data_IF_606979267318
#
_entry.id   IF_606979267318
#
_cell.length_a   1.000
_cell.length_b   1.000
_cell.length_c   1.000
_cell.angle_alpha   90.00
_cell.angle_beta   90.00
_cell.angle_gamma   90.00
#
_symmetry.space_group_name_H-M   'P 1'
#
loop_
_entity.id
_entity.type
_entity.pdbx_description
1 polymer ?
#
# COMPACT_ATOMS: atom_id res chain seq x y z
N UNK A 1 7.44 18.08 -11.67
CA UNK A 1 7.12 16.49 -11.85
C UNK A 1 7.65 15.55 -11.48
N UNK A 2 7.87 14.93 -10.76
CA UNK A 2 9.20 14.45 -10.68
C UNK A 2 9.74 13.43 -11.04
N UNK A 3 11.12 12.86 -11.56
CA UNK A 3 11.92 12.29 -12.31
C UNK A 3 11.81 10.76 -11.43
N UNK A 4 12.12 10.22 -9.94
CA UNK A 4 12.27 9.36 -9.45
C UNK A 4 10.88 9.55 -8.03
N UNK A 5 10.54 8.26 -7.82
CA UNK A 5 9.92 8.27 -6.15
C UNK A 5 10.91 7.31 -5.08
N UNK A 6 11.19 7.86 -4.27
CA UNK A 6 11.69 6.44 -3.41
C UNK A 6 10.68 6.35 -2.17
N UNK A 7 10.00 4.50 -2.31
CA UNK A 7 9.64 4.53 -1.26
C UNK A 7 9.99 3.86 -0.08
N UNK A 8 9.42 4.59 0.95
CA UNK A 8 10.26 3.72 2.29
C UNK A 8 9.02 2.77 2.55
N UNK A 9 9.23 1.62 3.04
CA UNK A 9 8.51 0.63 3.93
C UNK A 9 8.04 1.59 5.41
N UNK A 10 7.22 1.93 5.74
CA UNK A 10 5.88 2.49 6.70
C UNK A 10 5.57 1.06 7.95
N UNK A 11 5.90 -0.20 7.84
CA UNK A 11 5.73 -1.15 8.59
C UNK A 11 5.62 -1.28 9.57
N UNK A 12 5.32 -1.69 10.45
CA UNK A 12 5.99 -1.49 12.17
C UNK A 12 7.30 -2.04 12.46
N UNK A 13 7.60 -3.39 11.90
CA UNK A 13 8.92 -4.05 11.60
C UNK A 13 9.77 -3.58 11.04
N UNK A 14 10.24 -2.29 9.83
CA UNK A 14 10.56 -1.68 9.36
C UNK A 14 10.41 -0.29 10.07
N UNK A 15 9.93 0.60 10.80
CA UNK A 15 9.76 1.22 11.68
C UNK A 15 10.68 0.82 12.96
N UNK A 16 10.31 -0.46 13.92
CA UNK A 16 11.36 -0.84 14.40
C UNK A 16 12.68 -0.95 14.45
N UNK A 17 12.51 -1.03 12.99
CA UNK A 17 14.46 -1.12 12.43
C UNK A 17 14.96 0.40 12.05
N UNK A 18 14.24 1.00 12.36
CA UNK A 18 14.71 2.66 12.01
C UNK A 18 14.65 2.88 10.32
N UNK A 19 13.23 3.04 9.86
CA UNK A 19 12.63 3.58 8.40
C UNK A 19 12.36 5.33 8.41
N UNK A 20 12.11 5.43 10.00
CA UNK A 20 11.99 6.74 10.00
C UNK A 20 13.18 7.73 10.03
N UNK A 21 14.01 6.99 10.32
CA UNK A 21 15.08 7.60 10.32
C UNK A 21 16.15 7.67 9.27
N UNK A 22 15.83 6.99 8.10
CA UNK A 22 16.32 6.26 7.25
C UNK A 22 15.40 7.19 6.30
N UNK A 23 14.39 7.27 5.97
CA UNK A 23 13.48 8.55 5.44
C UNK A 23 13.68 9.91 5.86
N UNK A 24 13.90 10.35 7.12
CA UNK A 24 14.53 11.70 7.24
C UNK A 24 15.82 12.06 6.59
N UNK A 25 17.14 11.23 7.18
CA UNK A 25 18.25 11.26 6.67
C UNK A 25 18.18 11.06 4.97
N UNK A 26 17.37 10.73 4.24
CA UNK A 26 17.11 10.46 2.83
C UNK A 26 16.77 11.99 2.14
N UNK A 27 15.59 12.34 3.06
CA UNK A 27 15.08 13.77 2.67
C UNK A 27 16.22 14.61 3.06
N UNK A 28 17.17 14.71 3.95
CA UNK A 28 18.17 15.62 3.92
C UNK A 28 19.32 15.83 2.81
N UNK A 29 19.87 14.55 2.42
CA UNK A 29 20.59 14.34 1.30
C UNK A 29 20.35 14.60 0.10
N UNK A 30 18.76 14.17 -0.23
CA UNK A 30 17.78 14.86 -1.08
C UNK A 30 17.90 16.32 -1.77
N UNK A 31 18.04 16.98 0.01
CA UNK A 31 17.99 18.58 0.25
C UNK A 31 19.29 19.50 -0.20
N UNK A 32 20.29 18.56 0.31
CA UNK A 32 21.72 18.74 0.13
C UNK A 32 22.37 19.03 -0.80
N UNK A 33 21.68 17.67 -1.60
CA UNK A 33 22.20 17.47 -3.24
C UNK A 33 21.63 18.15 -4.19
N UNK A 34 20.31 18.87 -3.74
CA UNK A 34 19.35 19.83 -4.33
C UNK A 34 18.52 18.90 -5.65
N UNK A 35 18.26 18.28 -5.45
CA UNK A 35 17.18 16.96 -5.94
C UNK A 35 16.01 16.92 -5.42
N UNK A 36 15.41 18.16 -4.51
CA UNK A 36 14.41 18.27 -4.07
C UNK A 36 13.23 18.21 -5.12
N UNK A 37 12.65 18.71 -5.93
CA UNK A 37 12.01 19.13 -6.96
C UNK A 37 11.80 18.08 -8.01
N UNK A 38 13.22 17.13 -7.72
CA UNK A 38 13.35 15.87 -8.81
C UNK A 38 12.57 14.36 -8.06
N UNK A 39 13.22 14.80 -6.88
CA UNK A 39 13.34 13.45 -6.13
C UNK A 39 11.94 13.45 -4.91
N UNK A 40 11.10 12.17 -4.61
CA UNK A 40 10.02 12.35 -3.91
C UNK A 40 10.20 11.06 -3.28
N UNK A 41 10.35 11.74 -1.82
CA UNK A 41 10.61 10.30 -0.60
C UNK A 41 8.41 10.02 -0.35
N UNK A 42 8.67 9.08 -0.13
CA UNK A 42 7.28 8.59 -0.06
C UNK A 42 7.59 7.04 1.20
N UNK A 43 6.53 7.89 2.33
CA UNK A 43 6.42 6.52 2.91
C UNK A 43 5.03 6.04 2.93
N UNK A 44 5.08 4.69 2.29
CA UNK A 44 3.95 3.57 1.91
C UNK A 44 3.84 3.00 2.93
N UNK A 45 2.55 2.17 2.64
CA UNK A 45 2.30 0.89 3.95
C UNK A 45 3.30 -0.56 3.62
N UNK A 46 2.69 -1.34 4.44
CA UNK A 46 4.23 -2.46 4.47
C UNK A 46 4.17 -3.18 2.91
N UNK A 47 5.45 -3.65 2.77
CA UNK A 47 5.38 -4.39 1.66
C UNK A 47 5.29 -6.09 2.47
N UNK A 48 5.18 -6.44 2.99
CA UNK A 48 5.05 -7.63 3.66
C UNK A 48 6.26 -8.72 3.70
N UNK A 49 7.22 -8.12 3.46
CA UNK A 49 8.40 -8.55 3.47
C UNK A 49 9.36 -8.17 4.86
N UNK A 50 8.89 -8.43 5.92
CA UNK A 50 9.67 -7.80 7.04
C UNK A 50 11.41 -8.33 7.20
N UNK A 51 11.36 -9.56 7.17
CA UNK A 51 12.56 -10.28 7.40
C UNK A 51 13.65 -9.06 6.95
N UNK A 52 13.48 -8.96 5.37
CA UNK A 52 14.27 -7.90 4.93
C UNK A 52 14.40 -6.42 5.18
N UNK A 53 13.29 -5.69 6.31
CA UNK A 53 13.37 -4.29 6.55
C UNK A 53 14.81 -3.96 6.96
N UNK A 54 14.93 -2.60 7.28
CA UNK A 54 14.00 -2.00 6.22
C UNK A 54 14.48 -1.91 4.75
N UNK A 55 13.12 -1.55 4.38
CA UNK A 55 13.00 -1.60 2.56
C UNK A 55 12.47 -0.62 1.81
N UNK A 56 13.81 -0.15 0.66
CA UNK A 56 13.57 1.03 -0.03
C UNK A 56 12.79 0.29 -1.23
N UNK A 57 12.25 1.16 -2.44
CA UNK A 57 11.97 0.94 -3.79
C UNK A 57 11.95 2.40 -4.30
N UNK A 58 13.18 2.15 -5.71
CA UNK A 58 13.26 3.77 -6.21
C UNK A 58 12.51 3.40 -7.48
N UNK A 59 11.84 4.12 -7.66
CA UNK A 59 10.91 4.18 -8.81
C UNK A 59 11.27 5.48 -9.78
N UNK A 60 11.17 5.07 -11.47
CA UNK A 60 10.53 4.26 -12.14
C UNK A 60 11.10 2.79 -12.49
N UNK A 61 12.32 2.48 -12.12
CA UNK A 61 12.71 1.68 -12.50
C UNK A 61 12.58 0.24 -11.19
N UNK A 62 11.81 0.70 -10.31
CA UNK A 62 11.68 -0.33 -9.05
C UNK A 62 12.82 -1.35 -8.92
N UNK A 63 13.57 -0.16 -8.55
CA UNK A 63 14.64 -0.64 -7.85
C UNK A 63 15.08 -1.18 -6.44
N UNK A 64 14.82 -2.15 -5.79
CA UNK A 64 14.34 -3.06 -4.63
C UNK A 64 15.82 -2.63 -3.47
N UNK A 65 16.05 -2.09 -2.62
CA UNK A 65 17.06 -2.25 -1.70
C UNK A 65 16.15 -3.12 -0.52
N UNK A 66 16.97 -3.71 0.01
CA UNK A 66 16.46 -4.15 1.96
C UNK A 66 17.84 -4.41 2.35
N UNK A 67 17.45 -4.34 3.95
CA UNK A 67 18.23 -3.88 4.66
C UNK A 67 19.00 -3.06 4.76
N UNK A 68 18.19 -1.39 4.28
CA UNK A 68 19.00 -0.79 4.09
C UNK A 68 19.43 0.14 5.78
N UNK A 69 20.00 0.95 6.09
CA UNK A 69 20.72 1.68 6.91
C UNK A 69 20.44 2.66 6.92
N UNK A 70 20.82 3.73 7.81
CA UNK A 70 21.02 5.46 7.74
C UNK A 70 22.44 5.93 6.72
N UNK A 71 23.53 4.80 7.55
CA UNK A 71 24.93 5.05 6.80
C UNK A 71 25.17 4.89 5.03
N UNK A 72 23.62 4.03 4.46
CA UNK A 72 23.93 3.57 2.98
C UNK A 72 23.15 4.98 2.28
N UNK A 73 22.53 5.36 2.98
CA UNK A 73 21.70 6.69 2.50
C UNK A 73 22.44 7.70 1.34
N UNK A 74 23.82 8.34 1.77
CA UNK A 74 24.41 9.20 1.10
C UNK A 74 25.08 8.51 -0.08
N UNK A 75 25.38 6.81 -0.03
CA UNK A 75 25.64 5.74 -1.71
C UNK A 75 24.60 5.91 -2.34
N UNK A 76 23.30 5.93 -1.72
CA UNK A 76 22.11 5.78 -2.71
C UNK A 76 21.85 7.01 -3.63
N UNK A 77 21.97 8.28 -2.46
CA UNK A 77 21.63 9.37 -3.27
C UNK A 77 22.41 9.74 -4.45
N UNK A 78 24.27 9.77 -3.87
CA UNK A 78 25.08 10.02 -5.09
C UNK A 78 25.17 9.02 -5.99
N UNK A 79 24.98 8.00 -6.24
CA UNK A 79 25.29 6.89 -7.40
C UNK A 79 24.05 6.56 -7.49
N UNK A 80 22.83 6.22 -7.03
CA UNK A 80 21.89 5.85 -7.79
C UNK A 80 20.94 7.00 -8.17
N UNK A 81 20.59 8.20 -7.12
CA UNK A 81 19.73 8.89 -7.69
C UNK A 81 19.89 10.13 -8.27
N UNK A 82 21.36 10.31 -8.51
CA UNK A 82 22.29 11.12 -8.82
C UNK A 82 22.99 10.84 -10.30
N UNK A 83 23.67 9.51 -10.24
CA UNK A 83 24.35 9.43 -11.45
C UNK A 83 23.72 7.65 -12.09
N UNK A 84 22.79 7.50 -11.80
CA UNK A 84 21.73 6.26 -12.47
C UNK A 84 22.50 5.16 -11.82
N UNK A 85 23.30 5.28 -10.82
CA UNK A 85 24.39 3.50 -11.06
C UNK A 85 23.41 3.14 -9.05
N UNK A 86 23.07 2.12 -9.24
CA UNK A 86 22.57 1.30 -8.47
C UNK A 86 23.48 0.71 -7.54
N UNK A 87 23.41 0.99 -6.07
CA UNK A 87 24.08 0.32 -5.17
C UNK A 87 23.97 -1.19 -4.98
N UNK A 88 24.55 -2.41 -6.01
CA UNK A 88 24.33 -3.26 -5.79
C UNK A 88 24.42 -4.57 -4.78
N UNK A 89 25.29 -4.19 -3.97
CA UNK A 89 24.80 -4.31 -2.85
C UNK A 89 24.24 -4.43 -1.78
N UNK A 90 22.80 -3.70 -2.07
CA UNK A 90 21.65 -3.69 -1.29
C UNK A 90 20.69 -4.20 -1.81
N UNK A 91 20.76 -4.42 -2.68
CA UNK A 91 19.64 -4.74 -3.84
C UNK A 91 19.73 -6.23 -3.40
N UNK A 92 17.78 -6.49 -3.20
CA UNK A 92 17.45 -7.99 -2.86
C UNK A 92 17.87 -9.13 -3.98
N UNK A 93 18.59 -10.05 -3.64
CA UNK A 93 19.32 -10.59 -4.55
C UNK A 93 18.31 -12.09 -5.74
N UNK A 94 16.96 -12.07 -5.21
CA UNK A 94 16.12 -12.71 -5.66
C UNK A 94 15.38 -11.98 -6.76
N UNK A 95 15.92 -10.37 -7.23
CA UNK A 95 15.64 -9.40 -8.15
C UNK A 95 16.97 -8.90 -9.22
N UNK A 96 17.90 -9.52 -8.48
CA UNK A 96 19.10 -9.89 -9.50
C UNK A 96 18.99 -11.26 -10.08
N UNK A 97 18.59 -11.30 -11.71
CA UNK A 97 18.90 -12.17 -12.23
C UNK A 97 19.59 -11.92 -13.46
N UNK A 98 21.16 -12.56 -14.08
CA UNK A 98 21.75 -12.51 -14.56
C UNK A 98 21.78 -11.50 -15.78
N UNK A 99 21.98 -10.06 -15.31
CA UNK A 99 22.21 -8.79 -15.44
C UNK A 99 20.74 -7.69 -15.70
N UNK A 100 19.67 -8.19 -15.10
CA UNK A 100 18.48 -7.42 -15.44
C UNK A 100 17.76 -7.23 -13.50
N UNK A 101 17.95 -6.27 -12.97
CA UNK A 101 16.89 -5.96 -12.27
C UNK A 101 15.71 -6.22 -12.43
N UNK A 102 15.41 -7.41 -11.77
CA UNK A 102 13.57 -7.58 -11.72
C UNK A 102 12.51 -6.58 -10.94
N UNK A 103 11.52 -6.52 -10.88
CA UNK A 103 10.83 -5.93 -10.27
C UNK A 103 10.25 -6.60 -9.05
N UNK A 104 9.68 -6.23 -8.20
CA UNK A 104 9.49 -6.69 -6.62
C UNK A 104 8.23 -7.40 -6.68
N UNK A 105 7.49 -7.42 -7.56
CA UNK A 105 6.10 -8.26 -8.56
C UNK A 105 6.63 -9.57 -9.16
N UNK A 106 8.39 -9.45 -9.33
CA UNK A 106 8.92 -10.93 -9.93
C UNK A 106 9.49 -11.82 -9.31
N UNK A 107 9.47 -11.21 -7.63
CA UNK A 107 9.95 -12.47 -6.52
C UNK A 107 9.05 -13.47 -6.18
N UNK A 108 9.43 -14.53 -6.10
CA UNK A 108 8.59 -15.68 -5.24
C UNK A 108 7.39 -15.42 -4.41
N UNK A 109 7.37 -14.47 -3.73
CA UNK A 109 6.78 -13.90 -2.85
C UNK A 109 5.76 -13.67 -3.24
N UNK A 110 5.98 -12.39 -4.27
CA UNK A 110 4.95 -11.59 -4.81
C UNK A 110 3.86 -12.73 -6.06
N UNK A 111 4.93 -13.38 -6.84
CA UNK A 111 4.39 -13.85 -8.16
C UNK A 111 3.09 -15.25 -7.37
N UNK A 112 3.05 -15.50 -5.93
CA UNK A 112 2.12 -16.24 -5.58
C UNK A 112 1.60 -15.83 -4.54
N UNK A 113 0.89 -14.56 -4.60
CA UNK A 113 0.21 -13.31 -3.99
C UNK A 113 -0.89 -12.57 -5.38
N UNK A 114 -1.91 -12.91 -4.89
CA UNK A 114 -3.06 -12.34 -5.55
C UNK A 114 -3.77 -11.03 -4.11
N UNK A 115 -3.16 -9.90 -4.33
CA UNK A 115 -3.38 -8.93 -3.47
C UNK A 115 -4.43 -8.23 -4.19
N UNK A 116 -5.50 -8.23 -3.17
CA UNK A 116 -7.02 -7.19 -3.70
C UNK A 116 -6.88 -5.99 -2.84
N UNK A 117 -7.59 -6.04 -1.53
CA UNK A 117 -7.37 -5.45 -0.33
C UNK A 117 -5.84 -4.19 -0.97
N UNK A 118 -4.68 -5.25 -0.66
CA UNK A 118 -3.48 -4.55 -0.38
C UNK A 118 -3.14 -4.12 -1.80
N UNK A 119 -3.45 -4.48 -2.89
CA UNK A 119 -3.09 -4.07 -4.30
C UNK A 119 -2.27 -2.83 -4.10
N UNK A 120 -2.40 -1.84 -3.58
CA UNK A 120 -1.42 -0.35 -3.36
C UNK A 120 -0.67 -0.30 -2.63
N UNK A 121 -0.43 -1.23 -1.84
CA UNK A 121 0.39 -0.86 -0.88
C UNK A 121 2.04 -1.14 -1.48
N UNK A 122 3.00 -0.04 -1.22
CA UNK A 122 4.34 -0.13 -1.95
C UNK A 122 4.28 0.14 -3.31
N UNK A 123 2.47 0.93 -3.75
CA UNK A 123 2.81 1.70 -5.00
C UNK A 123 2.37 2.76 -5.19
N UNK A 124 1.70 3.18 -4.31
CA UNK A 124 1.38 4.76 -4.22
C UNK A 124 1.12 5.37 -3.19
N UNK A 125 1.34 6.59 -3.00
CA UNK A 125 1.86 7.65 -2.25
C UNK A 125 0.44 7.25 -1.61
N UNK A 126 -0.32 6.97 -0.01
CA UNK A 126 -0.94 6.94 0.42
C UNK A 126 -1.71 7.53 1.26
N UNK A 127 -1.23 9.28 0.98
CA UNK A 127 -1.53 11.01 1.32
C UNK A 127 -1.87 11.49 0.17
N UNK A 128 -1.82 11.08 -0.90
CA UNK A 128 -2.23 11.70 -1.92
C UNK A 128 -3.27 10.75 -2.80
N UNK A 129 -4.61 11.72 -3.11
CA UNK A 129 -5.90 11.55 -3.20
C UNK A 129 -6.08 11.00 -4.77
N UNK A 130 -4.91 11.83 -6.26
CA UNK A 130 -4.41 12.06 -7.30
C UNK A 130 -3.66 10.29 -7.78
N UNK A 131 -2.89 10.02 -6.75
CA UNK A 131 -2.40 8.53 -7.36
C UNK A 131 -3.50 7.74 -7.12
N UNK A 132 -4.50 7.89 -5.80
CA UNK A 132 -5.45 6.84 -5.62
C UNK A 132 -6.86 6.63 -7.04
N UNK A 133 -6.92 8.34 -7.09
CA UNK A 133 -7.95 8.37 -8.27
C UNK A 133 -7.10 7.69 -9.39
N UNK A 134 -5.72 7.90 -9.86
CA UNK A 134 -5.08 7.48 -11.29
C UNK A 134 -4.93 5.87 -10.69
N UNK A 135 -5.30 5.00 -10.28
CA UNK A 135 -5.43 3.57 -10.04
C UNK A 135 -7.00 3.12 -9.58
N UNK A 136 -7.95 3.80 -10.09
CA UNK A 136 -9.21 3.78 -10.68
C UNK A 136 -10.18 3.70 -9.21
N UNK A 137 -9.40 4.66 -8.01
CA UNK A 137 -9.62 4.94 -6.83
C UNK A 137 -11.31 5.68 -7.22
N UNK A 138 -12.45 5.43 -6.69
CA UNK A 138 -13.86 5.80 -6.99
C UNK A 138 -14.26 5.78 -8.02
N UNK A 139 -13.90 5.09 -8.67
CA UNK A 139 -14.69 4.26 -10.59
C UNK A 139 -15.89 4.41 -9.76
N UNK A 140 -16.31 2.80 -9.01
CA UNK A 140 -17.20 2.22 -9.04
C UNK A 140 -18.37 3.27 -7.93
N UNK A 141 -17.74 3.99 -7.28
CA UNK A 141 -18.78 5.15 -6.31
C UNK A 141 -19.39 5.95 -7.65
N UNK A 142 -18.48 6.72 -8.24
CA UNK A 142 -18.92 6.95 -9.97
C UNK A 142 -20.09 6.52 -10.48
N UNK A 143 -19.53 5.36 -11.07
CA UNK A 143 -20.69 4.71 -11.54
C UNK A 143 -21.82 4.39 -10.51
N UNK A 144 -21.67 4.21 -9.75
CA UNK A 144 -22.97 3.73 -8.70
C UNK A 144 -24.03 5.41 -8.29
N UNK A 145 -23.50 6.38 -8.30
CA UNK A 145 -24.13 7.43 -8.25
C UNK A 145 -24.50 8.63 -9.30
N UNK A 146 -23.80 7.58 -10.39
CA UNK A 146 -24.92 8.11 -11.80
C UNK A 146 -25.31 7.27 -12.59
N UNK A 147 -25.73 5.68 -12.54
CA UNK A 147 -26.20 4.36 -13.04
C UNK A 147 -26.96 3.81 -12.60
N UNK A 148 -26.91 3.85 -10.89
CA UNK A 148 -27.43 2.56 -10.07
C UNK A 148 -28.41 3.30 -9.34
N UNK A 149 -29.34 2.76 -9.18
CA UNK A 149 -30.71 3.07 -7.82
C UNK A 149 -30.03 1.83 -6.68
N UNK A 150 -30.24 2.51 -5.39
CA UNK A 150 -29.98 1.92 -3.60
C UNK A 150 -30.17 0.68 -3.86
N UNK A 151 -31.46 0.32 -4.80
CA UNK A 151 -31.90 -1.42 -4.66
C UNK A 151 -31.10 -2.26 -5.90
N UNK A 152 -30.17 -1.56 -6.89
CA UNK A 152 -29.61 -2.14 -7.85
C UNK A 152 -28.47 -2.32 -7.09
N UNK A 153 -27.99 -1.86 -6.38
CA UNK A 153 -26.82 -1.55 -5.57
C UNK A 153 -26.55 -3.47 -4.97
N UNK A 154 -27.83 -2.95 -3.90
CA UNK A 154 -27.57 -4.32 -2.96
C UNK A 154 -27.89 -5.50 -3.88
N UNK A 155 -28.74 -5.46 -4.82
CA UNK A 155 -29.04 -6.00 -5.78
C UNK A 155 -27.26 -7.21 -6.23
N UNK A 156 -26.52 -6.02 -6.61
CA UNK A 156 -24.94 -6.51 -7.17
C UNK A 156 -24.23 -7.31 -6.31
N UNK A 157 -24.43 -6.86 -4.97
CA UNK A 157 -23.50 -7.53 -3.95
C UNK A 157 -24.23 -8.62 -3.46
N UNK A 158 -25.90 -8.64 -3.33
CA UNK A 158 -26.31 -10.11 -3.17
C UNK A 158 -25.48 -11.04 -4.86
N UNK A 159 -25.93 -10.71 -5.58
CA UNK A 159 -25.48 -12.00 -6.52
C UNK A 159 -23.97 -12.22 -6.90
N UNK A 160 -23.23 -11.24 -6.41
CA UNK A 160 -21.97 -11.67 -5.84
C UNK A 160 -21.19 -12.12 -4.60
N UNK A 161 -22.39 -12.55 -4.12
CA UNK A 161 -22.32 -13.85 -3.36
C UNK A 161 -21.02 -12.77 -1.97
N UNK A 162 -20.30 -12.07 -1.66
CA UNK A 162 -20.12 -11.42 -0.52
C UNK A 162 -20.17 -11.23 0.42
N UNK A 163 -19.60 -12.04 1.08
CA UNK A 163 -20.05 -12.29 2.45
C UNK A 163 -18.85 -10.74 4.15
N UNK A 164 -19.04 -11.01 4.94
CA UNK A 164 -18.87 -9.89 5.76
C UNK A 164 -17.24 -10.60 6.41
N UNK A 165 -16.21 -10.17 6.97
CA UNK A 165 -14.89 -9.99 7.14
C UNK A 165 -14.53 -9.97 8.44
N UNK A 166 -15.82 -9.69 9.26
CA UNK A 166 -15.48 -9.77 10.99
C UNK A 166 -15.31 -11.10 11.65
N UNK A 167 -15.45 -12.24 11.00
CA UNK A 167 -15.60 -14.04 11.74
C UNK A 167 -16.32 -14.70 10.95
N UNK A 168 -17.44 -14.00 11.51
CA UNK A 168 -19.13 -14.34 10.94
C UNK A 168 -19.38 -15.01 9.97
N UNK A 169 -18.66 -14.32 8.81
CA UNK A 169 -19.11 -14.42 7.15
C UNK A 169 -20.95 -13.92 6.70
N UNK A 170 -21.41 -13.42 7.68
CA UNK A 170 -22.66 -12.77 6.80
C UNK A 170 -22.85 -12.22 5.43
N UNK A 171 -23.56 -12.81 5.03
CA UNK A 171 -24.25 -12.10 3.43
C UNK A 171 -24.71 -10.97 3.60
N UNK A 172 -23.34 -9.94 2.44
CA UNK A 172 -23.31 -8.78 2.68
C UNK A 172 -24.43 -7.74 2.40
N UNK A 173 -24.91 -8.21 1.42
CA UNK A 173 -25.94 -8.01 0.31
C UNK A 173 -27.32 -7.92 1.30
N UNK A 174 -27.50 -9.06 1.99
CA UNK A 174 -28.67 -8.87 3.05
C UNK A 174 -28.64 -8.41 4.15
N UNK A 175 -27.00 -7.95 4.57
CA UNK A 175 -27.30 -6.74 5.62
C UNK A 175 -27.42 -5.57 5.40
N UNK A 176 -26.98 -5.40 4.38
CA UNK A 176 -27.69 -3.62 3.31
C UNK A 176 -29.09 -3.97 3.13
N UNK A 177 -29.34 -4.76 2.81
CA UNK A 177 -31.08 -5.12 2.76
C UNK A 177 -31.64 -5.06 3.81
N UNK A 178 -31.73 -5.52 4.77
CA UNK A 178 -32.31 -5.26 5.98
C UNK A 178 -31.83 -3.82 6.04
N UNK A 179 -30.66 -3.20 6.65
CA UNK A 179 -30.34 -1.97 6.72
C UNK A 179 -31.11 -0.51 5.70
N UNK A 180 -31.38 -1.11 4.60
CA UNK A 180 -32.03 -0.16 3.91
C UNK A 180 -33.64 -0.29 4.00
N UNK A 181 -34.23 -1.21 4.32
CA UNK A 181 -35.93 -1.27 4.58
C UNK A 181 -35.78 -0.96 5.96
N UNK A 182 -34.93 -0.91 6.95
CA UNK A 182 -35.39 -0.73 8.42
C UNK A 182 -34.76 1.32 8.45
N UNK A 183 -34.01 1.73 7.68
CA UNK A 183 -33.91 3.06 7.77
C UNK A 183 -34.16 4.14 6.29
N UNK A 184 -35.33 3.43 5.58
CA UNK A 184 -35.98 4.12 4.37
C UNK A 184 -35.89 5.55 4.75
N UNK A 185 -36.64 5.75 5.72
CA UNK A 185 -37.24 7.37 5.76
C UNK A 185 -36.47 8.28 6.66
N UNK A 186 -34.99 7.70 7.01
CA UNK A 186 -34.18 8.91 8.37
C UNK A 186 -33.82 9.52 7.06
N UNK A 187 -33.82 10.80 7.78
CA UNK A 187 -33.34 12.05 7.61
C UNK A 187 -31.42 12.27 7.14
N UNK A 188 -31.13 11.13 8.14
CA UNK A 188 -28.90 10.80 8.18
C UNK A 188 -28.82 9.42 8.34
N UNK A 189 -27.96 8.99 7.07
CA UNK A 189 -27.47 7.85 7.20
C UNK A 189 -25.75 8.26 7.27
N UNK A 190 -25.30 6.96 8.27
CA UNK A 190 -23.66 6.89 8.44
C UNK A 190 -22.90 5.46 7.66
N UNK A 191 -21.96 5.55 6.93
CA UNK A 191 -21.88 4.52 7.01
C UNK A 191 -20.26 4.29 7.88
N UNK A 192 -20.20 3.46 8.64
CA UNK A 192 -19.64 3.17 9.65
C UNK A 192 -18.48 1.92 9.11
N UNK A 193 -17.11 2.34 8.48
CA UNK A 193 -16.03 1.12 8.78
C UNK A 193 -15.71 0.68 9.78
N UNK A 194 -15.92 -1.00 10.02
CA UNK A 194 -15.38 -1.41 11.29
C UNK A 194 -13.84 -2.28 10.93
N UNK A 195 -12.97 -1.73 11.39
CA UNK A 195 -11.49 -1.90 11.16
C UNK A 195 -11.02 -2.95 12.41
N UNK A 196 -11.85 -3.03 13.06
CA UNK A 196 -10.62 -3.68 14.64
C UNK A 196 -11.60 -4.55 15.25
N UNK A 197 -11.92 -6.03 14.59
CA UNK A 197 -12.52 -6.75 15.03
C UNK A 197 -11.13 -8.01 15.61
N UNK A 198 -10.93 -8.73 16.36
CA UNK A 198 -10.71 -9.56 17.02
C UNK A 198 -10.97 -11.01 17.35
N UNK A 199 -12.09 -11.03 16.44
CA UNK A 199 -12.96 -12.65 16.52
C UNK A 199 -11.93 -13.50 15.66
N UNK A 200 -12.25 -14.81 15.39
CA UNK A 200 -11.44 -15.62 14.69
C UNK A 200 -12.00 -15.79 13.13
N UNK A 201 -11.29 -15.84 12.57
CA UNK A 201 -11.53 -15.84 11.06
C UNK A 201 -11.60 -13.99 10.38
N UNK A 202 -11.84 -13.00 11.44
CA UNK A 202 -11.72 -11.72 10.90
C UNK A 202 -10.59 -11.24 10.36
N UNK A 203 -10.75 -10.29 9.23
CA UNK A 203 -9.92 -10.09 8.20
C UNK A 203 -9.21 -8.63 8.80
N UNK A 204 -9.88 -8.06 9.69
CA UNK A 204 -9.11 -6.45 9.99
C UNK A 204 -8.21 -6.97 10.86
N UNK A 205 -7.99 -7.38 11.90
CA UNK A 205 -7.42 -8.10 12.76
C UNK A 205 -5.39 -8.85 12.25
N UNK A 206 -5.90 -10.28 10.96
CA UNK A 206 -4.94 -10.82 10.54
C UNK A 206 -4.81 -10.44 9.03
N UNK A 207 -5.11 -8.93 8.40
CA UNK A 207 -4.67 -8.46 6.89
C UNK A 207 -4.28 -6.88 7.28
N UNK A 208 -5.34 -6.41 7.96
CA UNK A 208 -5.50 -4.79 8.05
C UNK A 208 -4.59 -4.59 8.88
N UNK A 209 -4.64 -5.07 10.34
CA UNK A 209 -4.22 -4.52 11.35
C UNK A 209 -3.07 -5.19 11.91
N UNK A 210 -2.46 -6.38 10.91
CA UNK A 210 -1.52 -7.38 11.32
C UNK A 210 -0.02 -6.56 11.07
N UNK A 211 0.82 -7.14 12.36
CA UNK A 211 2.03 -6.00 12.22
C UNK A 211 3.12 -6.07 11.37
N UNK A 212 2.70 -7.20 10.19
CA UNK A 212 3.16 -6.93 8.69
C UNK A 212 2.96 -5.67 8.00
N UNK A 213 1.78 -5.64 8.43
CA UNK A 213 0.60 -4.30 7.11
C UNK A 213 1.20 -2.94 7.97
N UNK A 214 2.11 -2.44 9.37
CA UNK A 214 2.31 -1.55 10.17
C UNK A 214 1.23 -0.52 10.11
N UNK A 215 -0.19 -1.10 10.01
CA UNK A 215 -1.44 0.06 9.96
C UNK A 215 -1.77 0.13 11.36
N UNK A 216 -1.10 1.16 11.94
CA UNK A 216 -1.40 1.87 13.01
C UNK A 216 -2.76 3.18 12.50
N UNK A 217 -4.11 2.27 12.07
CA UNK A 217 -4.71 3.62 12.21
C UNK A 217 -5.27 4.00 13.47
#
# INVERSE_FOLDING_TARGET
>A
MYRSQVLICGGTGCTSSGSVKIAKRLQEEIDKNGLTDEVMVVRTGCFGLCALGPIMIVYPEGTFYSMVKEEDIAEIVSEHLLKGRIVTRLVYDETVAENEIKSLKETDFYKKQHRIALRNCGVINPECIDEYIGRNGYEALGKVLKTMTPDDVIQVILDSGLRGRGGGGFPTGKKWQLARNLVKDADQKYVCCNADEGDPGAVSYTHLRAHETGRNL
#
